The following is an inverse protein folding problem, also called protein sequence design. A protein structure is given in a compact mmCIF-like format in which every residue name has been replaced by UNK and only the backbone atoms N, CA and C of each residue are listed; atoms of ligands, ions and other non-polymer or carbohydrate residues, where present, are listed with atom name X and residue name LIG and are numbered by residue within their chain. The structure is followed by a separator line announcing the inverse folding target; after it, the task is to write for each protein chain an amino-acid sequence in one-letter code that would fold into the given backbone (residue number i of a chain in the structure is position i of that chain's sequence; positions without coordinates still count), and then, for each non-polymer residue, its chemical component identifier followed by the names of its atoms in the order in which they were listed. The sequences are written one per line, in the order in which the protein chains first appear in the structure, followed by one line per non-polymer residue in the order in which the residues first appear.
data_IF_442953653063
#
_entry.id   IF_442953653063
#
_cell.length_a   1.000
_cell.length_b   1.000
_cell.length_c   1.000
_cell.angle_alpha   90.00
_cell.angle_beta   90.00
_cell.angle_gamma   90.00
#
_symmetry.space_group_name_H-M   'P 1'
#
loop_
_entity.id
_entity.type
_entity.pdbx_description
1 polymer ?
#
# COMPACT_ATOMS: atom_id res chain seq x y z
N UNK A 1 0.25 -10.08 -3.82
CA UNK A 1 1.79 -10.59 -3.57
C UNK A 1 1.34 -11.96 -4.03
N UNK A 2 2.63 -12.33 -4.96
CA UNK A 2 2.61 -13.92 -5.72
C UNK A 2 4.06 -14.19 -5.54
N UNK A 3 4.26 -15.40 -5.42
CA UNK A 3 5.29 -15.82 -5.90
C UNK A 3 5.59 -17.28 -6.35
N UNK A 4 6.84 -17.43 -6.61
CA UNK A 4 7.03 -18.48 -8.19
C UNK A 4 6.92 -19.95 -7.54
N UNK A 5 7.27 -20.13 -5.91
CA UNK A 5 7.23 -21.64 -5.49
C UNK A 5 6.38 -21.67 -4.59
N UNK A 6 4.91 -21.61 -4.64
CA UNK A 6 3.96 -21.91 -3.72
C UNK A 6 4.02 -23.22 -2.96
N UNK A 7 4.45 -24.47 -3.72
CA UNK A 7 4.47 -25.34 -2.75
C UNK A 7 5.72 -25.65 -2.14
N UNK A 8 7.15 -24.95 -2.38
CA UNK A 8 7.77 -25.03 -1.46
C UNK A 8 8.21 -23.87 -0.68
N UNK A 9 7.67 -22.81 -0.83
CA UNK A 9 7.71 -22.12 0.24
C UNK A 9 6.62 -21.18 0.49
N UNK A 10 6.46 -20.42 1.41
CA UNK A 10 5.19 -19.42 1.55
C UNK A 10 5.68 -17.66 2.45
N UNK A 11 4.93 -16.84 2.52
CA UNK A 11 5.31 -15.26 2.73
C UNK A 11 4.51 -15.61 3.66
N UNK A 12 4.43 -14.08 4.66
CA UNK A 12 4.02 -13.60 6.07
C UNK A 12 3.82 -12.28 5.75
N UNK A 13 2.64 -11.58 6.25
CA UNK A 13 3.50 -10.72 6.50
C UNK A 13 2.81 -10.05 8.39
N UNK A 14 4.07 -9.75 9.29
CA UNK A 14 4.39 -9.63 10.39
C UNK A 14 3.94 -8.17 11.04
N UNK A 15 3.38 -7.94 12.29
CA UNK A 15 3.42 -6.51 12.80
C UNK A 15 5.61 -6.82 13.68
N UNK A 16 5.85 -5.49 13.14
CA UNK A 16 7.05 -5.09 13.55
C UNK A 16 7.87 -5.02 14.32
N UNK A 17 6.45 -4.29 15.27
CA UNK A 17 6.42 -3.90 16.81
C UNK A 17 6.18 -5.38 17.70
N UNK A 18 5.85 -5.95 17.71
CA UNK A 18 6.09 -7.57 18.10
C UNK A 18 7.40 -8.44 17.87
N UNK A 19 7.79 -8.18 17.03
CA UNK A 19 8.98 -8.75 16.79
C UNK A 19 10.43 -8.76 17.79
N UNK A 20 10.95 -9.65 18.52
CA UNK A 20 11.93 -9.35 19.44
C UNK A 20 13.48 -9.49 18.54
N UNK A 21 13.36 -8.31 18.19
CA UNK A 21 14.87 -8.25 17.53
C UNK A 21 16.17 -8.46 18.44
N UNK A 22 16.38 -8.66 19.44
CA UNK A 22 17.44 -9.49 20.26
C UNK A 22 17.53 -10.62 19.79
N UNK A 23 16.72 -11.48 19.41
CA UNK A 23 16.40 -12.94 19.19
C UNK A 23 16.22 -12.92 17.49
N UNK A 24 15.49 -12.58 17.06
CA UNK A 24 14.92 -12.37 15.63
C UNK A 24 15.99 -11.58 14.86
N UNK A 25 17.33 -11.70 15.07
CA UNK A 25 18.16 -10.29 14.10
C UNK A 25 18.35 -11.14 12.47
N UNK A 26 18.08 -10.45 11.64
CA UNK A 26 18.57 -11.08 10.72
C UNK A 26 20.34 -11.60 10.58
N UNK A 27 20.92 -12.62 10.13
CA UNK A 27 21.99 -12.79 10.02
C UNK A 27 22.83 -12.27 8.82
N UNK A 28 24.20 -12.29 8.10
CA UNK A 28 24.31 -12.15 7.15
C UNK A 28 23.56 -12.91 5.80
N UNK A 29 23.27 -13.94 5.98
CA UNK A 29 22.61 -14.68 4.74
C UNK A 29 20.90 -13.72 5.30
N UNK A 30 20.29 -12.90 5.48
CA UNK A 30 19.25 -12.53 5.94
C UNK A 30 18.57 -13.76 7.06
N UNK A 31 18.88 -14.64 7.38
CA UNK A 31 18.23 -16.24 7.97
C UNK A 31 18.13 -15.61 9.67
N UNK A 32 16.72 -15.47 10.10
CA UNK A 32 16.33 -15.34 11.77
C UNK A 32 16.80 -16.47 12.61
N UNK A 33 16.97 -16.41 12.97
CA UNK A 33 16.53 -17.54 13.92
C UNK A 33 15.38 -17.68 15.15
N UNK A 34 14.63 -17.00 15.00
CA UNK A 34 13.30 -17.42 15.18
C UNK A 34 12.32 -17.92 14.87
N UNK A 35 11.31 -18.92 15.01
CA UNK A 35 10.43 -20.41 14.54
C UNK A 35 8.99 -19.35 14.35
N UNK A 36 8.13 -19.59 13.69
CA UNK A 36 6.74 -18.95 13.51
C UNK A 36 5.78 -18.63 14.58
N UNK A 37 6.14 -19.28 15.89
CA UNK A 37 5.52 -18.90 17.08
C UNK A 37 6.22 -17.40 17.69
N UNK A 38 7.04 -17.09 17.02
CA UNK A 38 7.62 -15.99 17.69
C UNK A 38 7.31 -14.91 16.76
N UNK A 39 6.62 -14.76 15.90
CA UNK A 39 5.91 -13.73 14.90
C UNK A 39 4.53 -14.09 15.13
N UNK A 40 3.94 -12.47 15.23
CA UNK A 40 2.58 -12.23 14.95
C UNK A 40 2.17 -12.23 13.62
N UNK A 41 1.69 -12.81 12.64
CA UNK A 41 1.02 -13.37 11.48
C UNK A 41 0.13 -12.17 11.23
N UNK A 42 -0.06 -11.10 10.25
CA UNK A 42 -0.89 -10.23 9.78
C UNK A 42 -1.63 -10.93 9.24
N UNK A 43 -1.12 -11.35 7.66
CA UNK A 43 -1.51 -12.02 6.74
C UNK A 43 -0.67 -13.16 6.31
N UNK A 44 -0.83 -14.47 5.68
CA UNK A 44 -0.42 -15.31 4.73
C UNK A 44 0.13 -16.32 5.50
N UNK A 45 1.20 -16.88 5.63
CA UNK A 45 1.92 -17.84 6.31
C UNK A 45 1.88 -19.32 5.75
N UNK A 46 2.37 -20.74 6.44
CA UNK A 46 2.80 -21.56 6.41
C UNK A 46 1.05 -22.20 5.39
N UNK A 47 0.11 -21.87 5.37
CA UNK A 47 -0.92 -22.13 4.80
C UNK A 47 -1.57 -21.51 3.78
N UNK A 48 -0.50 -20.77 2.86
CA UNK A 48 -0.91 -19.70 2.05
C UNK A 48 -0.43 -20.48 0.70
N UNK A 49 -1.50 -20.62 -0.68
CA UNK A 49 -1.17 -21.24 -1.34
C UNK A 49 -0.34 -20.51 -2.95
N UNK A 50 0.37 -19.42 -2.41
CA UNK A 50 0.63 -18.67 -3.22
C UNK A 50 0.76 -17.43 -4.11
N UNK A 51 -0.39 -16.96 -3.43
CA UNK A 51 -0.83 -15.19 -3.49
C UNK A 51 -1.30 -15.06 -1.93
N UNK A 52 -0.95 -13.95 -2.02
CA UNK A 52 -1.59 -12.53 -0.63
C UNK A 52 -1.61 -11.92 -1.28
N UNK A 53 -3.29 -11.12 -0.86
CA UNK A 53 -3.95 -9.81 -0.87
C UNK A 53 -3.76 -9.12 0.51
N UNK A 54 -3.24 -8.25 0.88
CA UNK A 54 -3.73 -7.70 1.83
C UNK A 54 -3.25 -5.96 2.27
N UNK A 55 -4.44 -5.80 2.56
CA UNK A 55 -4.43 -3.87 2.79
C UNK A 55 -3.58 -3.49 3.61
N UNK A 56 -2.70 -2.45 3.51
CA UNK A 56 -1.61 -1.98 3.91
C UNK A 56 -2.29 -1.11 5.24
N UNK A 57 -2.14 -0.99 6.19
CA UNK A 57 -2.60 -0.20 7.20
C UNK A 57 -1.30 0.19 8.04
N UNK A 58 -1.60 1.71 8.22
CA UNK A 58 -0.50 2.56 8.66
C UNK A 58 0.22 2.04 9.57
N UNK A 59 1.53 1.38 9.56
CA UNK A 59 1.65 1.04 10.52
C UNK A 59 3.29 0.48 10.30
N UNK A 60 4.25 0.14 11.10
CA UNK A 60 5.52 -0.96 10.70
C UNK A 60 5.09 -2.60 10.33
N UNK A 61 5.29 -2.71 9.08
CA UNK A 61 5.31 -4.15 9.28
C UNK A 61 6.15 -4.96 8.11
N UNK A 62 6.82 -6.00 8.88
CA UNK A 62 7.66 -6.94 7.68
C UNK A 62 7.23 -7.95 7.44
N UNK A 63 7.79 -8.44 6.13
CA UNK A 63 7.62 -9.39 5.63
C UNK A 63 8.70 -10.71 5.84
N UNK A 64 7.87 -11.78 6.01
CA UNK A 64 8.82 -12.92 6.68
C UNK A 64 8.63 -13.67 5.10
N UNK A 65 9.77 -14.60 5.02
CA UNK A 65 9.74 -15.79 4.16
C UNK A 65 10.12 -17.31 4.32
N UNK A 66 9.69 -18.27 4.74
CA UNK A 66 10.71 -19.18 4.79
C UNK A 66 10.01 -20.70 3.96
N UNK A 67 10.67 -21.87 3.90
CA UNK A 67 10.37 -22.78 3.18
C UNK A 67 9.09 -23.99 3.79
N UNK A 68 8.85 -24.54 2.93
CA UNK A 68 7.54 -26.02 3.66
C UNK A 68 8.34 -26.65 3.97
N UNK A 69 7.75 -27.80 4.53
CA UNK A 69 8.23 -28.81 5.04
C UNK A 69 8.04 -29.74 4.04
N UNK A 70 9.08 -30.45 4.04
CA UNK A 70 9.64 -31.59 3.62
C UNK A 70 10.20 -30.58 1.83
N UNK A 71 10.50 -30.10 1.69
CA UNK A 71 11.37 -28.95 0.35
C UNK A 71 13.25 -29.44 0.55
N UNK A 72 13.72 -29.76 0.34
CA UNK A 72 15.25 -29.73 0.05
C UNK A 72 15.27 -28.59 -1.16
N UNK A 73 15.04 -28.35 -2.19
CA UNK A 73 15.43 -27.84 -3.01
C UNK A 73 14.40 -26.56 -3.23
N UNK A 74 15.35 -25.54 -2.69
CA UNK A 74 15.11 -24.07 -2.63
C UNK A 74 15.72 -23.30 -3.02
N UNK A 75 16.34 -23.41 -3.75
CA UNK A 75 17.85 -22.07 -4.24
C UNK A 75 17.03 -21.01 -5.02
N UNK A 76 16.21 -20.43 -5.15
CA UNK A 76 16.08 -18.96 -5.51
C UNK A 76 14.22 -18.66 -5.24
N UNK A 77 13.47 -17.84 -4.49
CA UNK A 77 12.09 -17.83 -4.43
C UNK A 77 11.52 -16.03 -4.69
N UNK A 78 11.13 -15.83 -5.97
CA UNK A 78 11.15 -14.38 -6.39
C UNK A 78 9.58 -14.45 -6.27
N UNK A 79 9.48 -12.85 -5.55
CA UNK A 79 8.46 -12.66 -4.56
C UNK A 79 8.01 -11.31 -5.80
N UNK A 80 6.90 -11.14 -6.16
CA UNK A 80 6.22 -10.32 -7.22
C UNK A 80 5.48 -9.18 -6.51
N UNK A 81 5.36 -7.98 -6.14
CA UNK A 81 4.51 -7.60 -5.24
C UNK A 81 3.60 -6.60 -6.30
N UNK A 82 2.75 -5.67 -6.29
CA UNK A 82 2.09 -4.79 -7.03
C UNK A 82 1.22 -4.19 -5.68
N UNK A 83 1.38 -2.50 -6.05
CA UNK A 83 0.86 -1.69 -4.95
C UNK A 83 -0.11 -1.14 -5.96
N UNK A 84 -1.38 -0.60 -5.25
CA UNK A 84 -2.51 0.55 -5.81
C UNK A 84 -2.36 1.44 -4.54
N UNK A 85 -1.62 2.77 -5.12
CA UNK A 85 -2.10 3.73 -4.14
C UNK A 85 -3.18 4.49 -4.78
N UNK A 86 -3.93 4.67 -4.20
CA UNK A 86 -5.15 5.83 -4.71
C UNK A 86 -5.13 7.04 -3.52
N UNK A 87 -5.88 8.40 -3.84
CA UNK A 87 -6.30 9.19 -2.96
C UNK A 87 -7.81 8.93 -2.78
N UNK A 88 -7.77 9.58 -1.30
CA UNK A 88 -8.96 9.28 -0.44
C UNK A 88 -9.97 10.33 -1.07
N UNK A 89 -11.51 9.66 -0.75
CA UNK A 89 -12.15 10.72 -1.73
C UNK A 89 -12.34 12.66 -1.09
N UNK A 90 -12.12 12.79 -0.14
CA UNK A 90 -11.79 13.90 0.37
C UNK A 90 -10.81 14.85 -0.06
N UNK A 91 -9.28 14.09 0.03
CA UNK A 91 -8.19 15.10 -1.03
C UNK A 91 -8.58 14.84 -2.07
N UNK A 92 -9.30 14.17 -2.90
CA UNK A 92 -9.77 13.89 -4.17
C UNK A 92 -10.56 14.85 -4.53
N UNK A 93 -11.31 15.36 -3.83
CA UNK A 93 -12.75 16.16 -4.10
C UNK A 93 -11.65 17.83 -3.88
N UNK A 94 -10.99 18.01 -2.75
CA UNK A 94 -10.36 19.12 -2.88
C UNK A 94 -9.66 19.46 -4.07
N UNK A 95 -8.56 18.70 -4.38
CA UNK A 95 -7.84 18.78 -5.64
C UNK A 95 -8.56 19.08 -7.04
N UNK A 96 -9.73 18.43 -7.28
CA UNK A 96 -10.91 18.75 -7.94
C UNK A 96 -11.67 19.65 -8.03
N UNK A 97 -11.88 20.72 -6.56
CA UNK A 97 -12.37 21.51 -7.19
C UNK A 97 -11.67 22.68 -6.69
N UNK A 98 -10.18 22.49 -6.40
CA UNK A 98 -9.23 23.35 -6.64
C UNK A 98 -8.84 23.63 -8.07
N UNK A 99 -8.78 22.45 -8.79
CA UNK A 99 -8.30 22.14 -10.21
C UNK A 99 -9.64 23.14 -11.26
N UNK A 100 -10.91 22.92 -10.92
CA UNK A 100 -12.12 23.54 -11.58
C UNK A 100 -11.91 24.76 -11.15
N UNK A 101 -11.90 25.32 -10.08
CA UNK A 101 -11.54 27.26 -10.26
C UNK A 101 -10.20 27.42 -10.41
N UNK A 102 -9.32 26.79 -10.45
CA UNK A 102 -7.79 27.29 -11.61
C UNK A 102 -7.97 27.31 -12.82
N UNK A 103 -9.27 26.67 -13.48
CA UNK A 103 -9.54 26.04 -14.78
C UNK A 103 -10.18 27.86 -15.34
N UNK A 104 -11.09 27.57 -14.55
CA UNK A 104 -12.30 29.01 -14.30
C UNK A 104 -11.63 30.59 -14.02
N UNK A 105 -11.08 30.61 -13.56
CA UNK A 105 -10.01 31.73 -13.25
C UNK A 105 -8.76 31.69 -14.68
N UNK A 106 -7.93 30.92 -15.03
CA UNK A 106 -7.34 31.12 -16.07
C UNK A 106 -8.79 31.38 -17.42
N UNK A 107 -10.18 31.33 -17.42
CA UNK A 107 -10.62 31.20 -19.11
C UNK A 107 -10.98 32.51 -18.71
N UNK A 108 -11.08 33.43 -17.15
CA UNK A 108 -11.79 34.65 -16.90
C UNK A 108 -10.45 35.24 -17.51
N UNK A 109 -9.26 35.29 -17.26
CA UNK A 109 -7.78 35.72 -18.03
C UNK A 109 -8.14 35.79 -19.43
N UNK A 110 -8.43 34.56 -19.94
CA UNK A 110 -8.09 34.99 -21.38
C UNK A 110 -9.60 35.16 -22.29
N UNK A 111 -10.65 35.04 -21.72
CA UNK A 111 -11.77 35.67 -21.91
C UNK A 111 -12.70 36.37 -21.17
N UNK A 112 -12.19 37.95 -20.47
CA UNK A 112 -13.31 38.70 -19.59
C UNK A 112 -14.46 38.58 -19.95
N UNK A 113 -14.93 37.36 -19.25
CA UNK A 113 -16.41 37.55 -19.04
C UNK A 113 -17.35 39.37 -18.26
N UNK A 114 -17.80 39.85 -18.74
CA UNK A 114 -18.80 40.61 -18.31
C UNK A 114 -20.11 40.24 -17.53
N UNK A 115 -20.21 39.66 -16.30
CA UNK A 115 -21.21 39.24 -16.04
C UNK A 115 -22.04 40.65 -16.10
N UNK A 116 -22.96 41.18 -16.37
CA UNK A 116 -23.92 42.16 -16.88
C UNK A 116 -24.56 42.46 -15.30
N UNK A 117 -24.25 43.22 -14.39
CA UNK A 117 -24.95 43.84 -13.18
C UNK A 117 -26.45 44.36 -13.91
N UNK A 118 -27.61 43.45 -13.66
CA UNK A 118 -28.76 43.93 -13.82
C UNK A 118 -29.02 44.99 -12.81
N UNK A 119 -28.97 46.23 -13.37
CA UNK A 119 -28.99 47.71 -12.49
C UNK A 119 -30.67 47.74 -12.46
N UNK A 120 -31.11 47.22 -11.48
CA UNK A 120 -32.90 47.18 -11.13
C UNK A 120 -32.34 49.23 -11.05
N UNK A 121 -33.17 49.52 -11.88
CA UNK A 121 -33.39 51.03 -11.40
C UNK A 121 -34.90 51.76 -12.59
N UNK A 122 -35.49 51.72 -11.46
CA UNK A 122 -36.92 52.26 -12.15
C UNK A 122 -37.74 52.54 -10.84
N UNK A 123 -38.35 53.44 -10.47
CA UNK A 123 -38.48 54.78 -10.96
C UNK A 123 -39.56 55.46 -9.97
N UNK A 124 -39.19 57.22 -9.99
CA UNK A 124 -39.71 58.09 -8.93
C UNK A 124 -41.25 57.32 -8.51
#
# INVERSE_FOLDING_TARGET
MEWDHPNDAWVAIVDAEQIDYDKCEPNDQGLTGCTLSDFTILAGGPESEGSLVWDLEPGSTRFITAGKAGTLTLDTNVVTYSYSVGLGLVPLLLLGAVGVVLCLSGVQMAFPIKFGKKGGSAGR
#
